data_IF_368923049870
#
_entry.id   IF_368923049870
#
_cell.length_a   1.000
_cell.length_b   1.000
_cell.length_c   1.000
_cell.angle_alpha   90.00
_cell.angle_beta   90.00
_cell.angle_gamma   90.00
#
_symmetry.space_group_name_H-M   'P 1'
#
loop_
_entity.id
_entity.type
_entity.pdbx_description
1 polymer ?
#
# COMPACT_ATOMS: atom_id res chain seq x y z
N UNK A 1 23.99 5.31 -1.80
CA UNK A 1 22.60 5.00 -2.85
C UNK A 1 22.12 5.70 -1.58
N UNK A 2 20.66 6.02 -2.38
CA UNK A 2 19.58 6.80 -1.59
C UNK A 2 18.77 4.77 -1.53
N UNK A 3 18.82 4.93 -0.04
CA UNK A 3 17.72 3.46 0.78
C UNK A 3 16.16 4.60 0.59
N UNK A 4 15.14 3.06 0.01
CA UNK A 4 14.01 3.14 -0.26
C UNK A 4 13.76 3.49 0.68
N UNK A 5 12.02 4.72 0.15
CA UNK A 5 11.10 4.87 1.24
C UNK A 5 10.44 3.62 1.27
N UNK A 6 10.31 2.88 2.34
CA UNK A 6 9.18 2.55 2.37
C UNK A 6 7.91 2.85 2.95
N UNK A 7 7.01 2.75 2.34
CA UNK A 7 5.69 3.56 2.75
C UNK A 7 4.40 2.38 2.70
N UNK A 8 3.91 2.36 4.01
CA UNK A 8 2.49 1.71 4.06
C UNK A 8 1.44 2.28 3.89
N UNK A 9 0.10 1.54 3.04
CA UNK A 9 -1.03 2.22 2.73
C UNK A 9 -2.24 1.49 3.77
N UNK A 10 -2.89 2.73 4.76
CA UNK A 10 -3.01 1.70 5.45
C UNK A 10 -4.72 2.37 5.99
N UNK A 11 -5.82 2.03 6.71
CA UNK A 11 -6.51 2.45 7.32
C UNK A 11 -7.80 1.18 7.64
N UNK A 12 -8.10 1.18 8.80
CA UNK A 12 -8.91 0.03 9.39
C UNK A 12 -10.36 0.12 9.29
N UNK A 13 -10.75 0.57 8.60
CA UNK A 13 -11.72 1.01 7.57
C UNK A 13 -11.90 -0.09 6.43
N UNK A 14 -12.79 -0.91 5.62
CA UNK A 14 -12.74 -1.48 4.41
C UNK A 14 -12.79 -0.80 3.58
N UNK A 15 -12.88 -0.80 2.29
CA UNK A 15 -13.26 -0.36 1.32
C UNK A 15 -13.02 1.46 0.87
N UNK A 16 -11.45 1.63 1.86
CA UNK A 16 -11.14 3.12 1.24
C UNK A 16 -10.41 3.44 0.30
N UNK A 17 -10.53 2.69 -0.52
CA UNK A 17 -9.50 2.51 -1.31
C UNK A 17 -8.23 2.35 -1.69
N UNK A 18 -7.20 1.45 -0.31
CA UNK A 18 -6.12 0.90 -0.10
C UNK A 18 -5.34 0.27 -1.60
N UNK A 19 -5.81 -0.66 -1.71
CA UNK A 19 -5.16 -1.04 -2.96
C UNK A 19 -5.32 -0.81 -4.09
N UNK A 20 -6.34 0.42 -4.64
CA UNK A 20 -6.57 0.73 -5.68
C UNK A 20 -5.74 2.33 -5.45
N UNK A 21 -5.18 2.93 -4.50
CA UNK A 21 -4.32 3.89 -4.37
C UNK A 21 -3.01 3.39 -4.31
N UNK A 22 -2.58 2.20 -3.82
CA UNK A 22 -1.36 1.42 -3.98
C UNK A 22 -0.88 1.36 -5.46
N UNK A 23 -1.78 0.87 -6.47
CA UNK A 23 -1.37 0.42 -7.68
C UNK A 23 -1.20 1.84 -8.06
N UNK A 24 -2.23 2.79 -8.04
CA UNK A 24 -2.11 4.39 -9.00
C UNK A 24 -0.88 4.78 -8.76
N UNK A 25 -0.03 4.80 -7.01
CA UNK A 25 1.52 5.50 -6.75
C UNK A 25 1.57 4.76 -7.59
N UNK A 26 1.64 3.37 -7.68
CA UNK A 26 2.97 2.73 -8.45
C UNK A 26 3.25 2.97 -10.20
N UNK A 27 1.93 3.40 -10.60
CA UNK A 27 1.93 3.64 -11.91
C UNK A 27 2.65 5.00 -12.25
N UNK A 28 1.88 5.93 -11.02
CA UNK A 28 2.48 7.09 -11.56
C UNK A 28 4.23 7.61 -11.01
N UNK A 29 4.72 6.80 -9.76
CA UNK A 29 6.12 7.26 -9.43
C UNK A 29 6.80 6.11 -10.52
N UNK A 30 6.32 5.07 -11.31
CA UNK A 30 7.20 4.53 -12.31
C UNK A 30 7.47 5.26 -13.84
N UNK A 31 6.27 5.76 -13.77
CA UNK A 31 5.60 6.14 -15.31
C UNK A 31 6.00 7.48 -15.53
N UNK A 32 4.88 8.04 -14.68
CA UNK A 32 4.17 9.19 -15.19
C UNK A 32 4.92 10.57 -14.77
N UNK A 33 5.79 10.40 -13.74
CA UNK A 33 6.01 11.56 -13.10
C UNK A 33 7.34 12.05 -13.67
N UNK A 34 8.10 13.65 -13.67
CA UNK A 34 9.09 14.27 -14.53
C UNK A 34 10.31 12.99 -14.17
N UNK A 35 10.53 12.77 -12.84
CA UNK A 35 11.45 11.96 -12.56
C UNK A 35 11.35 10.54 -12.04
N UNK A 36 10.64 9.27 -12.92
CA UNK A 36 10.27 8.26 -12.39
C UNK A 36 11.35 7.28 -11.59
N UNK A 37 10.63 6.62 -10.93
CA UNK A 37 11.54 6.20 -10.01
C UNK A 37 10.99 4.09 -10.24
N UNK A 38 12.20 3.07 -9.69
CA UNK A 38 11.98 2.09 -9.27
C UNK A 38 10.94 1.94 -8.33
N UNK A 39 9.97 1.07 -8.26
CA UNK A 39 8.83 0.89 -7.17
C UNK A 39 8.20 -0.61 -6.82
N UNK A 40 8.67 -1.43 -5.89
CA UNK A 40 8.29 -2.37 -5.49
C UNK A 40 7.01 -1.92 -4.42
N UNK A 41 5.67 -2.92 -5.41
CA UNK A 41 4.59 -3.39 -4.39
C UNK A 41 4.99 -4.46 -3.52
N UNK A 42 4.00 -4.49 -2.29
CA UNK A 42 4.16 -5.60 -1.37
C UNK A 42 2.57 -5.52 -0.91
N UNK A 43 2.01 -6.79 -1.30
CA UNK A 43 0.78 -6.84 -1.12
C UNK A 43 0.39 -7.59 0.08
N UNK A 44 0.03 -7.12 1.28
CA UNK A 44 -0.03 -7.68 2.36
C UNK A 44 -1.39 -7.84 3.08
N UNK A 45 -2.46 -7.98 1.75
CA UNK A 45 -3.68 -8.25 2.35
C UNK A 45 -4.13 -9.55 1.93
N UNK A 46 -4.75 -10.75 2.49
CA UNK A 46 -5.47 -11.54 2.14
C UNK A 46 -6.40 -12.21 0.99
N UNK A 47 -6.51 -10.69 0.58
CA UNK A 47 -7.64 -10.10 -0.49
C UNK A 47 -7.18 -10.11 -1.61
N UNK A 48 -5.28 -9.83 -1.41
CA UNK A 48 -4.94 -9.92 -2.50
C UNK A 48 -5.34 -8.77 -3.91
N UNK A 49 -5.85 -7.92 -3.34
CA UNK A 49 -6.69 -6.90 -4.29
C UNK A 49 -5.79 -5.70 -5.01
N UNK A 50 -4.47 -5.66 -4.42
CA UNK A 50 -3.28 -5.15 -5.15
C UNK A 50 -2.30 -6.01 -5.90
N UNK A 51 -2.48 -7.14 -5.84
CA UNK A 51 -1.93 -8.15 -6.54
C UNK A 51 -2.50 -8.65 -8.00
N UNK A 52 -3.92 -8.36 -7.79
CA UNK A 52 -5.11 -8.60 -9.18
C UNK A 52 -5.14 -7.18 -9.91
N UNK A 53 -4.87 -5.88 -9.52
CA UNK A 53 -4.72 -5.12 -10.14
C UNK A 53 -3.55 -4.76 -10.60
N UNK A 54 -2.49 -4.94 -10.79
CA UNK A 54 -1.24 -4.92 -10.87
C UNK A 54 -0.60 -5.99 -12.02
N UNK A 55 -1.43 -6.86 -11.99
CA UNK A 55 -0.94 -8.62 -12.79
C UNK A 55 -2.25 -8.46 -13.72
N UNK A 56 -3.36 -8.20 -13.24
CA UNK A 56 -4.51 -8.98 -13.70
C UNK A 56 -4.89 -9.84 -13.41
N UNK A 57 -6.34 -10.29 -13.53
CA UNK A 57 -6.44 -11.81 -13.28
C UNK A 57 -6.17 -13.21 -14.24
N UNK A 58 -5.76 -13.38 -15.12
CA UNK A 58 -4.81 -14.18 -15.62
C UNK A 58 -3.57 -14.63 -15.34
N UNK A 59 -2.96 -13.30 -15.52
CA UNK A 59 -1.73 -14.07 -14.92
C UNK A 59 -1.15 -13.84 -13.34
N UNK A 60 -2.02 -13.26 -12.51
CA UNK A 60 -1.76 -14.12 -11.29
C UNK A 60 -2.89 -15.07 -10.65
N UNK A 61 -3.17 -15.64 -11.63
CA UNK A 61 -3.82 -17.14 -11.80
C UNK A 61 -2.59 -17.78 -11.93
N UNK A 62 -2.06 -17.71 -13.12
CA UNK A 62 -0.60 -18.47 -13.79
C UNK A 62 0.12 -18.66 -12.74
N UNK A 63 0.21 -16.99 -12.03
CA UNK A 63 1.94 -17.26 -11.26
C UNK A 63 1.54 -18.44 -10.04
N UNK A 64 0.21 -18.12 -9.36
CA UNK A 64 -0.20 -18.83 -8.54
C UNK A 64 -0.43 -20.57 -8.59
N UNK A 65 -0.95 -20.93 -9.48
CA UNK A 65 -0.81 -21.89 -10.11
C UNK A 65 0.72 -22.90 -10.35
N UNK A 66 1.37 -21.96 -10.74
CA UNK A 66 3.37 -22.38 -11.00
C UNK A 66 3.77 -22.52 -9.64
N UNK A 67 2.71 -21.97 -7.86
CA UNK A 67 3.47 -22.59 -6.97
C UNK A 67 4.46 -21.58 -6.47
N UNK A 68 4.07 -19.96 -6.96
CA UNK A 68 5.71 -18.68 -6.58
C UNK A 68 5.17 -18.91 -5.49
N UNK A 69 6.20 -17.92 -4.72
CA UNK A 69 6.49 -17.36 -3.44
C UNK A 69 5.34 -16.72 -3.37
N UNK A 70 4.87 -16.10 -2.28
CA UNK A 70 3.91 -15.02 -1.85
C UNK A 70 4.57 -14.45 -0.34
N UNK A 71 4.16 -13.23 0.02
CA UNK A 71 3.89 -12.46 1.48
C UNK A 71 3.71 -13.92 2.43
N UNK A 72 3.14 -15.22 1.87
CA UNK A 72 2.64 -15.96 2.71
C UNK A 72 3.77 -17.12 2.99
N UNK A 73 4.68 -16.97 2.21
CA UNK A 73 5.87 -17.73 2.44
C UNK A 73 7.08 -16.80 3.43
N UNK A 74 7.30 -15.60 3.32
CA UNK A 74 7.65 -14.35 4.65
C UNK A 74 7.19 -14.95 5.86
N UNK A 75 5.82 -15.12 5.79
CA UNK A 75 5.43 -15.18 7.30
C UNK A 75 5.11 -16.65 7.69
N UNK A 76 4.93 -17.52 6.83
CA UNK A 76 4.75 -18.34 7.65
C UNK A 76 6.05 -19.33 6.94
N UNK A 77 7.33 -19.26 7.67
CA UNK A 77 8.84 -19.81 7.51
C UNK A 77 8.91 -21.66 7.90
N UNK A 78 7.77 -21.95 8.46
CA UNK A 78 7.69 -23.13 9.44
C UNK A 78 6.36 -23.80 8.96
N UNK A 79 5.92 -23.48 8.17
CA UNK A 79 4.71 -24.57 7.65
C UNK A 79 5.54 -25.86 7.02
N UNK A 80 5.84 -26.83 7.38
CA UNK A 80 6.32 -28.10 7.06
C UNK A 80 5.24 -28.45 6.41
N UNK A 81 4.99 -28.16 5.16
CA UNK A 81 4.72 -29.09 3.81
C UNK A 81 6.13 -29.74 3.44
N UNK A 82 6.23 -31.01 3.64
CA UNK A 82 6.83 -32.12 3.61
C UNK A 82 8.02 -32.06 2.50
N UNK A 83 7.94 -30.68 1.93
CA UNK A 83 9.33 -30.96 0.78
C UNK A 83 10.71 -29.36 0.91
N UNK A 84 9.90 -28.08 2.11
CA UNK A 84 10.54 -27.42 1.93
C UNK A 84 11.56 -26.72 2.97
N UNK A 85 12.80 -27.06 2.33
CA UNK A 85 13.97 -26.66 3.01
C UNK A 85 13.71 -25.19 4.38
N UNK A 86 13.73 -25.85 5.70
CA UNK A 86 13.87 -24.27 6.61
C UNK A 86 14.13 -23.17 6.00
N UNK A 87 14.21 -22.12 6.14
CA UNK A 87 14.51 -20.59 6.17
C UNK A 87 14.12 -19.70 4.97
N UNK A 88 13.98 -18.75 5.51
CA UNK A 88 13.91 -17.40 4.80
C UNK A 88 14.16 -17.63 3.55
N UNK A 89 13.43 -17.68 2.64
CA UNK A 89 13.71 -17.18 0.92
C UNK A 89 14.48 -16.32 0.52
N UNK A 90 14.92 -16.71 -0.43
CA UNK A 90 15.67 -16.06 -1.21
C UNK A 90 14.85 -14.07 -1.31
N UNK A 91 14.92 -13.43 -0.95
CA UNK A 91 14.09 -12.33 -1.43
C UNK A 91 13.96 -12.10 -2.57
N UNK A 92 14.35 -12.18 -3.80
CA UNK A 92 14.46 -11.90 -4.95
C UNK A 92 13.69 -12.98 -5.45
N UNK A 93 13.65 -14.47 -5.40
CA UNK A 93 12.19 -15.30 -5.56
C UNK A 93 10.65 -15.23 -5.17
N UNK A 94 10.36 -13.81 -4.52
CA UNK A 94 9.19 -13.35 -4.24
C UNK A 94 8.88 -12.49 -5.30
N UNK A 95 10.17 -11.86 -6.26
CA UNK A 95 9.49 -10.81 -6.59
C UNK A 95 8.93 -11.04 -8.19
N UNK A 96 7.55 -10.39 -8.40
CA UNK A 96 7.29 -10.74 -10.31
C UNK A 96 7.21 -9.49 -10.60
N UNK A 97 8.18 -8.91 -11.39
CA UNK A 97 8.14 -8.16 -12.11
C UNK A 97 6.74 -8.02 -13.31
N UNK A 98 6.12 -6.68 -12.65
CA UNK A 98 4.87 -6.88 -13.36
C UNK A 98 5.09 -6.25 -14.81
N UNK A 99 6.20 -4.73 -15.21
CA UNK A 99 6.39 -4.01 -16.36
C UNK A 99 7.36 -3.76 -15.74
N UNK A 100 8.13 -2.93 -17.59
CA UNK A 100 10.00 -2.71 -17.27
C UNK A 100 9.68 -1.33 -18.31
N UNK A 101 9.74 -0.25 -18.16
CA UNK A 101 9.99 0.24 -18.93
C UNK A 101 11.03 1.40 -19.13
N UNK A 102 11.15 2.11 -21.04
CA UNK A 102 11.56 2.02 -21.67
C UNK A 102 12.86 3.35 -20.68
N UNK A 103 12.73 3.66 -19.88
CA UNK A 103 13.72 4.17 -19.08
C UNK A 103 14.59 3.57 -17.84
N UNK A 104 14.01 2.17 -17.76
CA UNK A 104 14.91 1.34 -17.19
C UNK A 104 14.01 1.23 -15.45
N UNK A 105 13.12 2.39 -15.72
CA UNK A 105 12.43 1.83 -14.35
C UNK A 105 11.41 0.68 -14.55
N UNK A 106 10.87 0.50 -13.23
CA UNK A 106 9.78 -0.65 -13.31
C UNK A 106 8.71 -0.48 -11.92
N UNK A 107 7.57 -1.40 -12.40
CA UNK A 107 6.92 -1.86 -11.11
C UNK A 107 6.81 -3.29 -11.12
N UNK A 108 7.84 -3.41 -10.02
CA UNK A 108 7.69 -5.10 -9.06
C UNK A 108 7.06 -5.83 -7.79
N UNK A 109 6.78 -6.68 -7.83
CA UNK A 109 5.33 -7.41 -7.14
C UNK A 109 5.86 -8.16 -6.33
N UNK A 110 5.56 -8.29 -5.07
CA UNK A 110 5.68 -9.15 -3.93
C UNK A 110 4.16 -9.33 -3.84
N UNK A 111 3.70 -10.91 -4.11
CA UNK A 111 2.03 -10.85 -4.26
C UNK A 111 1.69 -11.16 -3.10
N UNK A 112 0.50 -11.42 -2.60
CA UNK A 112 -0.55 -11.68 -1.72
C UNK A 112 -1.10 -13.43 -2.31
N UNK A 113 -2.03 -13.41 -1.39
CA UNK A 113 -2.50 -15.24 -1.41
C UNK A 113 -3.37 -15.44 -0.67
N UNK A 114 -4.68 -15.72 -0.63
CA UNK A 114 -5.95 -16.20 0.67
C UNK A 114 -5.41 -16.91 1.71
N UNK A 115 -4.49 -17.21 1.82
CA UNK A 115 -3.68 -18.29 2.92
C UNK A 115 -3.15 -17.29 3.82
N UNK A 116 -2.35 -15.77 3.27
CA UNK A 116 -2.05 -15.30 4.00
C UNK A 116 -3.16 -14.86 5.88
N UNK A 117 -4.00 -15.30 5.60
CA UNK A 117 -5.38 -15.37 6.45
C UNK A 117 -4.74 -16.22 7.79
N UNK A 118 -4.42 -17.25 7.14
CA UNK A 118 -4.11 -17.87 7.98
C UNK A 118 -2.93 -17.87 9.30
N UNK A 119 -2.19 -16.67 8.93
CA UNK A 119 -0.77 -15.97 9.38
C UNK A 119 -1.17 -15.13 11.04
N UNK A 120 -2.58 -14.69 10.73
CA UNK A 120 -3.12 -14.18 11.84
C UNK A 120 -3.54 -14.96 13.18
N UNK A 121 -3.57 -16.04 12.63
CA UNK A 121 -3.57 -17.06 14.29
C UNK A 121 -2.34 -17.84 14.70
N UNK A 122 -1.21 -17.68 14.80
CA UNK A 122 0.07 -17.94 15.24
C UNK A 122 0.84 -16.54 15.60
N UNK A 123 0.99 -16.57 17.26
CA UNK A 123 1.80 -15.46 17.79
C UNK A 123 3.13 -15.61 17.99
N UNK A 124 3.84 -15.91 16.92
CA UNK A 124 5.18 -15.85 17.03
C UNK A 124 5.85 -14.63 16.49
N UNK A 125 6.68 -14.34 16.45
CA UNK A 125 7.86 -13.05 16.17
C UNK A 125 7.88 -12.57 14.45
N UNK A 126 6.80 -13.35 13.97
CA UNK A 126 7.08 -13.26 12.36
C UNK A 126 6.86 -11.68 11.89
N UNK A 127 6.23 -10.91 12.48
CA UNK A 127 6.23 -9.58 12.31
C UNK A 127 7.48 -8.88 11.41
N UNK A 128 8.05 -9.30 12.05
CA UNK A 128 10.04 -8.82 11.44
C UNK A 128 10.59 -9.41 10.61
N UNK A 129 9.80 -10.69 9.69
CA UNK A 129 10.15 -10.95 8.72
C UNK A 129 9.99 -10.60 7.32
N UNK A 130 8.84 -9.40 7.42
CA UNK A 130 8.68 -9.03 6.36
C UNK A 130 9.45 -7.74 6.26
N UNK A 131 10.09 -6.99 7.40
CA UNK A 131 11.17 -5.99 7.63
C UNK A 131 12.61 -6.50 7.53
N UNK A 132 13.00 -8.05 7.58
CA UNK A 132 13.96 -8.46 7.68
C UNK A 132 14.34 -8.71 5.64
N UNK A 133 13.23 -9.21 4.89
CA UNK A 133 13.17 -9.07 3.35
C UNK A 133 13.23 -8.23 2.70
N UNK A 134 12.47 -6.86 3.26
CA UNK A 134 12.49 -5.54 2.46
C UNK A 134 14.29 -4.93 2.13
N UNK A 135 14.95 -5.40 3.72
CA UNK A 135 16.11 -4.43 4.40
C UNK A 135 17.15 -4.77 3.70
N UNK A 136 17.20 -6.39 2.83
CA UNK A 136 17.57 -6.61 1.74
C UNK A 136 17.12 -6.32 -0.31
N UNK A 137 16.26 -5.59 0.13
CA UNK A 137 16.08 -5.18 -1.20
C UNK A 137 16.04 -3.43 -1.23
N UNK A 138 16.31 -3.05 -0.27
CA UNK A 138 16.14 -1.65 -0.13
C UNK A 138 17.19 -0.72 -1.20
N UNK A 139 18.06 -1.12 -1.66
CA UNK A 139 19.10 -1.03 -2.34
C UNK A 139 18.63 -0.93 -3.80
N UNK A 140 18.01 -1.21 -4.38
CA UNK A 140 17.11 -2.08 -5.60
C UNK A 140 15.84 -1.29 -5.93
N UNK A 141 15.00 -0.17 -5.24
CA UNK A 141 14.08 0.37 -5.24
C UNK A 141 14.51 1.84 -4.87
N UNK A 142 14.09 2.64 -5.47
CA UNK A 142 13.59 3.88 -4.38
C UNK A 142 12.45 4.58 -3.53
N UNK A 143 11.21 3.31 -4.07
CA UNK A 143 9.72 3.62 -3.31
C UNK A 143 9.31 2.17 -3.34
N UNK A 144 8.89 1.36 -1.78
CA UNK A 144 8.07 0.54 -1.34
C UNK A 144 6.76 0.78 -1.15
N UNK A 145 5.99 0.01 -1.53
CA UNK A 145 4.55 0.27 -1.02
C UNK A 145 4.19 -0.88 -0.41
N UNK A 146 3.30 -0.80 0.58
CA UNK A 146 3.07 -1.80 1.13
C UNK A 146 1.59 -1.52 0.91
N UNK A 147 0.82 -2.40 0.80
CA UNK A 147 -0.94 -2.32 0.63
C UNK A 147 -1.29 -3.48 1.61
N UNK A 148 -1.49 -2.76 2.98
CA UNK A 148 -2.35 -3.17 4.35
C UNK A 148 -4.01 -3.95 4.03
N UNK A 149 -3.70 -4.67 4.77
CA UNK A 149 -5.49 -5.00 5.22
C UNK A 149 -6.32 -4.15 5.74
N UNK A 150 -7.50 -4.18 5.95
CA UNK A 150 -8.49 -3.55 6.67
C UNK A 150 -8.52 -4.00 8.01
N UNK A 151 -7.99 -5.09 8.61
CA UNK A 151 -7.96 -5.67 9.75
C UNK A 151 -6.69 -5.16 10.74
N UNK A 152 -7.09 -5.26 11.94
CA UNK A 152 -5.62 -4.87 12.67
C UNK A 152 -5.62 -6.69 12.95
N UNK A 153 -3.76 -6.92 13.02
CA UNK A 153 -3.75 -8.13 12.66
C UNK A 153 -1.92 -8.36 13.12
N UNK A 154 -1.27 -9.16 13.33
CA UNK A 154 -0.07 -9.79 13.10
C UNK A 154 0.66 -8.85 11.65
N UNK A 155 -0.04 -8.38 10.21
CA UNK A 155 -0.32 -8.32 9.25
C UNK A 155 0.05 -6.59 9.35
N UNK A 156 -0.76 -6.11 10.59
CA UNK A 156 -0.64 -5.15 10.55
C UNK A 156 1.01 -4.39 11.70
N UNK A 157 1.07 -5.43 11.98
CA UNK A 157 2.45 -4.86 13.20
C UNK A 157 3.65 -5.25 12.23
N UNK A 158 3.18 -6.05 10.91
CA UNK A 158 4.56 -6.64 10.25
C UNK A 158 4.78 -5.08 8.96
N UNK A 159 3.87 -4.38 8.69
CA UNK A 159 3.57 -3.59 7.93
C UNK A 159 4.19 -2.62 8.10
N UNK A 160 4.17 -2.06 9.82
CA UNK A 160 4.48 -0.96 10.30
C UNK A 160 5.83 -0.90 10.80
N UNK A 161 6.50 -2.49 10.50
CA UNK A 161 7.52 -3.22 11.00
C UNK A 161 8.53 -2.26 10.32
N UNK A 162 7.99 -2.68 8.77
CA UNK A 162 9.25 -2.77 7.57
C UNK A 162 8.85 -1.04 6.88
N UNK A 163 8.31 -0.51 7.53
CA UNK A 163 7.60 0.89 6.98
C UNK A 163 8.23 2.03 7.83
N UNK A 164 9.19 3.28 7.30
CA UNK A 164 9.16 4.32 7.13
C UNK A 164 7.99 5.61 7.48
N UNK A 165 7.16 5.46 6.60
CA UNK A 165 6.16 6.41 6.66
C UNK A 165 4.63 5.89 6.37
N UNK A 166 3.49 6.00 6.73
CA UNK A 166 2.08 5.61 6.89
C UNK A 166 1.62 6.35 5.88
N UNK A 167 0.90 6.27 5.38
CA UNK A 167 -0.32 7.08 4.06
C UNK A 167 -1.61 6.74 4.53
N UNK A 168 -2.97 7.40 5.02
CA UNK A 168 -3.90 7.01 5.30
C UNK A 168 -5.03 8.08 4.43
N UNK A 169 -5.40 6.77 3.44
CA UNK A 169 -6.58 7.06 2.53
C UNK A 169 -8.00 7.31 3.42
N UNK A 170 -8.62 8.35 3.60
CA UNK A 170 -10.17 8.50 4.30
C UNK A 170 -10.99 8.92 2.45
N UNK A 171 -11.96 7.64 3.16
CA UNK A 171 -13.05 7.69 2.13
C UNK A 171 -14.41 8.84 2.91
N UNK A 172 -15.06 9.92 1.98
CA UNK A 172 -15.50 10.49 2.35
C UNK A 172 -17.25 10.12 2.56
N UNK A 173 -17.76 9.07 3.04
CA UNK A 173 -18.97 8.69 3.87
C UNK A 173 -19.39 8.73 4.76
N UNK A 174 -20.39 8.57 5.37
CA UNK A 174 -20.96 9.42 6.84
C UNK A 174 -20.15 8.72 8.11
N UNK A 175 -20.10 7.74 7.86
CA UNK A 175 -19.06 6.55 8.91
C UNK A 175 -17.35 6.78 8.61
N UNK A 176 -16.89 7.85 7.95
CA UNK A 176 -15.48 7.94 7.58
C UNK A 176 -14.49 8.15 8.87
N UNK A 177 -15.80 8.61 10.13
CA UNK A 177 -14.87 8.90 11.14
C UNK A 177 -14.20 7.98 11.93
N UNK A 178 -15.17 7.05 12.23
CA UNK A 178 -15.57 5.88 12.92
C UNK A 178 -14.34 4.84 12.74
N UNK A 179 -13.38 5.30 11.64
CA UNK A 179 -12.08 4.36 11.07
C UNK A 179 -10.74 5.01 11.88
N UNK A 180 -10.90 6.17 12.63
CA UNK A 180 -9.96 7.18 12.35
C UNK A 180 -9.37 6.61 13.96
N UNK A 181 -10.31 6.65 14.73
CA UNK A 181 -9.74 6.38 16.30
C UNK A 181 -8.84 5.00 16.38
N UNK A 182 -9.48 3.79 16.05
CA UNK A 182 -9.44 2.72 16.07
C UNK A 182 -7.41 2.55 15.55
N UNK A 183 -7.70 3.17 14.44
CA UNK A 183 -6.10 3.62 13.67
C UNK A 183 -4.94 4.37 15.02
N UNK A 184 -5.88 5.18 15.63
CA UNK A 184 -4.90 5.97 16.57
C UNK A 184 -4.72 5.37 18.19
N UNK A 185 -5.18 4.10 18.10
CA UNK A 185 -5.42 3.30 19.32
C UNK A 185 -4.03 2.27 18.65
N UNK A 186 -4.44 1.74 17.38
CA UNK A 186 -3.31 0.90 16.56
C UNK A 186 -1.89 1.45 16.80
N UNK A 187 -1.74 2.75 16.17
CA UNK A 187 -0.31 3.27 16.78
C UNK A 187 0.39 4.02 17.37
N UNK A 188 -0.96 3.81 18.95
CA UNK A 188 -0.35 3.99 19.93
C UNK A 188 0.66 3.02 20.40
N UNK A 189 -0.13 1.62 20.18
CA UNK A 189 0.06 0.49 20.79
C UNK A 189 1.41 -0.08 20.08
N UNK A 190 1.15 0.40 18.99
CA UNK A 190 2.62 0.21 18.17
C UNK A 190 3.96 0.68 18.35
N UNK A 191 3.41 2.06 19.07
CA UNK A 191 4.91 2.88 19.63
C UNK A 191 5.24 2.35 20.98
N UNK A 192 4.34 1.89 21.79
CA UNK A 192 4.73 1.57 22.91
C UNK A 192 5.32 0.07 22.82
N UNK A 193 4.79 -0.78 21.98
CA UNK A 193 5.09 -2.07 21.68
C UNK A 193 6.94 -2.10 21.47
N UNK A 194 7.01 -1.18 20.21
CA UNK A 194 8.85 -0.57 19.38
C UNK A 194 9.11 0.46 19.08
N UNK A 195 9.28 1.02 20.45
CA UNK A 195 9.79 2.64 20.96
C UNK A 195 10.79 2.68 20.23
N UNK A 196 11.27 2.19 19.92
CA UNK A 196 12.49 2.07 18.94
C UNK A 196 12.44 2.25 17.61
N UNK A 197 11.45 1.88 17.05
CA UNK A 197 11.34 2.09 16.01
C UNK A 197 10.27 3.98 15.13
N UNK A 198 11.25 4.02 14.09
CA UNK A 198 10.49 5.58 13.90
C UNK A 198 9.63 5.76 12.58
N UNK A 199 8.49 5.51 12.79
CA UNK A 199 7.37 5.32 12.08
C UNK A 199 6.51 6.91 11.59
N UNK A 200 6.91 7.41 10.53
CA UNK A 200 6.23 8.70 10.70
C UNK A 200 4.87 8.67 9.57
N UNK A 201 3.93 9.35 9.85
CA UNK A 201 2.40 9.77 8.99
C UNK A 201 2.83 10.52 7.63
N UNK A 202 3.54 9.52 7.13
CA UNK A 202 3.18 10.99 5.94
C UNK A 202 2.03 11.77 5.63
N UNK A 203 1.16 11.12 5.84
CA UNK A 203 -0.78 11.89 5.82
C UNK A 203 -1.66 11.47 5.87
N UNK A 204 -3.27 11.76 5.85
CA UNK A 204 -4.27 11.74 5.44
C UNK A 204 -4.74 12.34 3.87
N UNK A 205 -5.16 11.45 3.26
CA UNK A 205 -5.66 11.67 1.62
C UNK A 205 -6.86 11.76 1.77
N UNK A 206 -8.00 12.29 1.25
CA UNK A 206 -9.18 12.04 0.85
C UNK A 206 -9.35 11.62 -0.30
N UNK A 207 -9.81 10.15 -0.33
CA UNK A 207 -9.75 9.32 -1.55
C UNK A 207 -11.26 8.82 -2.05
N UNK A 208 -11.30 8.59 -3.18
CA UNK A 208 -12.10 8.46 -4.01
C UNK A 208 -13.43 9.97 -3.94
N UNK A 209 -12.89 10.66 -4.09
CA UNK A 209 -13.63 12.03 -3.69
C UNK A 209 -14.79 12.20 -5.49
N UNK A 210 -15.74 12.65 -5.61
CA UNK A 210 -16.84 12.65 -6.13
C UNK A 210 -17.78 14.22 -5.59
N UNK A 211 -18.46 14.53 -6.35
CA UNK A 211 -19.27 16.27 -6.43
C UNK A 211 -19.21 16.36 -5.04
N UNK A 212 -19.31 18.03 -4.61
CA UNK A 212 -19.26 18.19 -3.47
C UNK A 212 -20.82 18.07 -2.60
N UNK A 213 -21.23 17.10 -1.94
CA UNK A 213 -22.24 17.01 -1.18
C UNK A 213 -22.19 17.83 0.37
N UNK A 214 -23.21 18.40 1.12
CA UNK A 214 -22.91 18.63 2.26
C UNK A 214 -22.31 17.62 3.17
N UNK A 215 -22.79 16.06 3.46
CA UNK A 215 -22.01 14.92 4.19
C UNK A 215 -20.68 15.06 3.94
N UNK A 216 -19.99 15.35 2.68
CA UNK A 216 -18.59 15.09 2.64
C UNK A 216 -17.85 16.46 3.24
N UNK A 217 -18.40 17.95 3.16
CA UNK A 217 -17.94 18.59 3.83
C UNK A 217 -17.83 18.51 5.31
N UNK A 218 -18.92 18.26 5.96
CA UNK A 218 -19.14 18.12 7.49
C UNK A 218 -17.69 16.89 7.47
N UNK A 219 -17.62 15.25 7.12
CA UNK A 219 -16.59 14.39 7.00
C UNK A 219 -15.45 15.30 6.96
N UNK A 220 -15.07 15.79 5.90
CA UNK A 220 -13.74 16.87 5.89
C UNK A 220 -13.41 17.45 7.14
N UNK A 221 -14.60 18.26 7.68
CA UNK A 221 -14.71 19.06 8.56
C UNK A 221 -14.03 18.09 10.21
N UNK A 222 -14.76 17.23 10.19
CA UNK A 222 -14.19 15.94 11.28
C UNK A 222 -12.76 15.34 11.42
N UNK A 223 -12.47 14.91 9.56
CA UNK A 223 -11.00 14.56 9.98
C UNK A 223 -10.54 15.29 9.89
N UNK A 224 -10.24 16.79 9.54
CA UNK A 224 -9.09 17.83 10.05
C UNK A 224 -9.29 18.37 11.42
N UNK A 225 -10.09 17.87 11.83
CA UNK A 225 -10.40 18.16 13.25
C UNK A 225 -9.20 16.75 14.07
N UNK A 226 -10.04 15.91 13.78
CA UNK A 226 -9.40 14.57 14.52
C UNK A 226 -7.46 14.68 14.28
N UNK A 227 -7.66 15.06 12.87
CA UNK A 227 -6.10 15.08 11.99
C UNK A 227 -5.14 16.57 13.27
N UNK A 228 -5.75 17.57 13.09
CA UNK A 228 -5.32 18.66 13.64
C UNK A 228 -4.89 18.34 15.56
N UNK A 229 -5.81 17.62 16.23
CA UNK A 229 -5.56 17.07 17.52
C UNK A 229 -4.65 16.15 17.79
N UNK A 230 -3.97 15.35 16.65
CA UNK A 230 -3.21 14.82 16.38
C UNK A 230 -1.79 15.23 15.80
N UNK A 231 -1.77 16.34 15.34
CA UNK A 231 -0.78 17.07 14.70
C UNK A 231 -0.41 15.78 13.80
N UNK A 232 -1.37 15.32 13.02
CA UNK A 232 -0.92 14.31 11.51
C UNK A 232 -1.16 15.54 10.38
N UNK A 233 -1.22 14.97 9.29
CA UNK A 233 -0.68 15.92 8.23
C UNK A 233 -2.22 15.85 7.31
N UNK A 234 -2.87 16.49 6.57
CA UNK A 234 -3.93 16.70 5.91
C UNK A 234 -4.07 16.90 4.49
N UNK A 235 -3.48 16.08 3.57
CA UNK A 235 -3.29 16.66 2.34
C UNK A 235 -4.12 17.93 1.79
N UNK A 236 -3.67 18.73 0.77
CA UNK A 236 -4.25 19.83 0.05
C UNK A 236 -4.99 19.35 -0.62
N UNK A 237 -4.53 18.43 -1.68
CA UNK A 237 -4.84 17.78 -2.82
C UNK A 237 -5.85 16.07 -2.34
N UNK A 238 -6.68 16.05 -3.39
CA UNK A 238 -7.54 15.05 -3.16
C UNK A 238 -7.71 13.81 -4.25
N UNK A 239 -7.55 12.97 -4.04
CA UNK A 239 -7.91 11.45 -4.94
C UNK A 239 -9.21 11.47 -5.61
N UNK A 240 -9.11 11.60 -6.85
CA UNK A 240 -10.51 11.71 -7.35
C UNK A 240 -10.99 10.70 -7.41
N UNK A 241 -12.49 10.28 -7.72
CA UNK A 241 -12.98 9.22 -8.15
C UNK A 241 -12.53 9.05 -9.57
N UNK A 242 -12.19 7.93 -10.16
CA UNK A 242 -11.88 7.23 -11.55
C UNK A 242 -13.02 6.53 -12.20
N UNK A 243 -13.83 6.61 -13.32
CA UNK A 243 -14.30 5.35 -13.52
C UNK A 243 -14.00 4.44 -14.51
N UNK A 244 -12.65 4.41 -14.70
CA UNK A 244 -11.91 3.86 -15.21
C UNK A 244 -11.44 2.73 -14.56
N UNK A 245 -11.39 2.54 -13.59
CA UNK A 245 -10.76 1.52 -12.26
C UNK A 245 -11.20 0.26 -12.37
N UNK A 246 -12.52 -0.25 -12.73
CA UNK A 246 -12.78 -1.46 -12.74
C UNK A 246 -11.95 -2.15 -14.28
N UNK A 247 -12.30 -1.17 -15.30
CA UNK A 247 -11.84 -2.02 -16.60
C UNK A 247 -10.12 -2.26 -16.13
N UNK A 248 -9.45 -1.24 -16.11
CA UNK A 248 -7.99 -1.27 -15.75
C UNK A 248 -7.56 -1.99 -14.67
N UNK A 249 -8.13 -2.73 -13.94
CA UNK A 249 -7.33 -3.67 -12.81
C UNK A 249 -7.43 -4.56 -13.24
N UNK A 250 -8.78 -4.94 -14.08
CA UNK A 250 -8.95 -6.24 -14.78
C UNK A 250 -7.61 -6.17 -15.86
N UNK A 251 -6.70 -5.29 -16.48
CA UNK A 251 -5.99 -5.65 -16.89
C UNK A 251 -4.62 -5.66 -17.24
N UNK A 252 -4.63 -4.90 -15.60
CA UNK A 252 -3.11 -4.81 -14.92
C UNK A 252 -2.48 -3.36 -15.04
N UNK A 253 -3.15 -2.24 -15.97
CA UNK A 253 -2.96 -0.45 -16.56
C UNK A 253 -3.42 0.10 -15.15
N UNK A 254 -1.80 1.29 -15.45
CA UNK A 254 -2.93 1.94 -14.93
C UNK A 254 -4.09 2.76 -14.69
N UNK A 255 -4.05 3.03 -13.52
CA UNK A 255 -5.80 3.79 -13.24
C UNK A 255 -6.22 4.85 -13.39
N UNK A 256 -5.03 5.81 -12.79
CA UNK A 256 -5.00 7.24 -13.02
C UNK A 256 -3.32 7.62 -13.39
N UNK A 257 -3.14 8.26 -14.23
CA UNK A 257 -4.04 8.88 -15.46
C UNK A 257 -4.46 8.01 -16.77
N UNK A 258 -5.77 8.07 -17.35
CA UNK A 258 -5.99 7.52 -18.30
C UNK A 258 -6.14 8.34 -18.99
N UNK A 259 -6.91 7.89 -20.52
CA UNK A 259 -7.30 8.70 -21.32
C UNK A 259 -9.26 8.97 -20.81
N UNK A 260 -9.57 8.21 -19.92
CA UNK A 260 -11.10 8.27 -19.72
C UNK A 260 -10.64 9.95 -18.52
N UNK A 261 -10.17 9.88 -17.85
CA UNK A 261 -10.29 10.77 -16.86
C UNK A 261 -9.89 12.19 -17.24
N UNK A 262 -10.90 13.03 -16.66
CA UNK A 262 -10.75 14.15 -16.83
C UNK A 262 -8.87 15.38 -16.48
N UNK A 263 -9.06 16.25 -17.64
CA UNK A 263 -7.89 17.22 -17.15
C UNK A 263 -7.80 17.41 -15.67
N UNK A 264 -8.74 17.78 -14.98
CA UNK A 264 -9.04 17.98 -13.98
C UNK A 264 -8.53 17.03 -13.08
N UNK A 265 -9.32 15.79 -13.06
CA UNK A 265 -8.77 14.78 -12.17
C UNK A 265 -7.43 14.14 -12.45
N UNK A 266 -6.77 14.18 -13.80
CA UNK A 266 -5.24 14.16 -13.82
C UNK A 266 -4.40 15.33 -12.86
N UNK A 267 -5.00 16.27 -12.67
CA UNK A 267 -4.02 17.41 -12.29
C UNK A 267 -4.19 17.59 -10.60
N UNK A 268 -5.29 17.05 -9.95
CA UNK A 268 -5.46 16.76 -9.02
C UNK A 268 -4.53 15.63 -8.18
N UNK A 269 -4.91 14.54 -9.19
CA UNK A 269 -4.06 13.24 -8.46
C UNK A 269 -2.50 13.94 -9.16
N UNK A 270 -1.81 14.77 -10.28
CA UNK A 270 -0.99 14.86 -10.00
C UNK A 270 -0.57 15.58 -8.57
N UNK A 271 -1.14 16.84 -8.14
CA UNK A 271 -0.93 17.64 -7.27
C UNK A 271 -0.69 16.86 -5.88
N UNK A 272 -1.17 16.19 -5.45
CA UNK A 272 -1.43 15.11 -4.33
C UNK A 272 -0.58 14.11 -4.76
N UNK A 273 0.25 13.74 -5.64
CA UNK A 273 0.96 12.95 -5.77
C UNK A 273 2.66 13.66 -5.54
N UNK A 274 2.81 14.99 -6.17
CA UNK A 274 3.55 15.97 -6.10
C UNK A 274 3.93 15.98 -4.45
N UNK A 275 3.04 16.57 -3.55
CA UNK A 275 2.59 16.85 -2.26
C UNK A 275 3.20 15.40 -1.40
N UNK A 276 2.67 14.12 -2.05
CA UNK A 276 3.12 13.39 -1.38
C UNK A 276 4.97 12.88 -1.32
N UNK A 277 4.87 12.60 -2.74
CA UNK A 277 6.64 12.71 -2.95
C UNK A 277 7.24 13.67 -2.02
N UNK A 278 7.30 14.77 -2.08
CA UNK A 278 7.86 15.92 -0.96
C UNK A 278 8.03 16.04 0.44
N UNK A 279 6.75 14.79 0.98
CA UNK A 279 6.87 14.73 2.05
C UNK A 279 7.56 13.56 2.74
N UNK A 280 7.93 12.52 2.10
CA UNK A 280 8.86 11.22 2.21
C UNK A 280 10.10 11.56 1.60
N UNK A 281 10.13 12.43 1.12
CA UNK A 281 11.74 12.74 0.52
C UNK A 281 11.68 12.17 -0.80
N UNK A 282 10.97 12.60 -1.46
CA UNK A 282 11.19 11.55 -2.85
C UNK A 282 11.32 12.78 -3.91
#
# INVERSE_FOLDING_TARGET
>A
MQVAKKVSIINLKSRVGKSTLTANLAWYFAAVRPKPVKVLVVDLDPQFNASQYLLGLNEYEKILTQGQLTTWNILEQNTSTLTAKTGIPDPHQLIHNVVTFVNDTRIDLILSRLELAFSQRNPSQKERHLSNILAELENEYDLILIDCASSESVLTKAAYLASDYLLVPVKLEYLCTIGLPPLIDSLNNFKNDYNDHDLNLAGLVFNSTSYAFPEAIYSKAVVRQIADENRWYVFNAEVPYSRALATNAQEGRAIIPTPYDSTTQKEQFMKFTNEFAARIGL
#
